data_IF_009713790028
#
_entry.id   IF_009713790028
#
_cell.length_a   1.000
_cell.length_b   1.000
_cell.length_c   1.000
_cell.angle_alpha   90.00
_cell.angle_beta   90.00
_cell.angle_gamma   90.00
#
_symmetry.space_group_name_H-M   'P 1'
#
loop_
_entity.id
_entity.type
_entity.pdbx_description
1 polymer ?
#
# COMPACT_ATOMS: atom_id res chain seq x y z
N UNK A 1 19.77 2.41 15.24
CA UNK A 1 18.28 2.71 14.58
C UNK A 1 17.05 3.45 14.87
N UNK A 2 16.78 4.63 14.54
CA UNK A 2 16.31 5.28 14.51
C UNK A 2 14.02 4.62 14.66
N UNK A 3 13.28 5.37 15.25
CA UNK A 3 11.89 4.56 15.31
C UNK A 3 11.61 4.95 13.71
N UNK A 4 11.80 5.97 13.20
CA UNK A 4 11.50 5.88 11.63
C UNK A 4 11.86 4.95 10.53
N UNK A 5 13.35 4.55 10.89
CA UNK A 5 13.55 3.59 9.85
C UNK A 5 12.64 2.05 10.59
N UNK A 6 12.62 2.46 11.88
CA UNK A 6 11.82 0.39 12.23
C UNK A 6 10.77 0.91 11.56
N UNK A 7 9.59 2.02 12.03
CA UNK A 7 8.41 1.81 11.01
C UNK A 7 8.72 1.70 9.92
N UNK A 8 9.46 2.09 8.82
CA UNK A 8 9.60 1.79 7.34
C UNK A 8 9.88 0.35 7.31
N UNK A 9 11.07 -0.14 8.06
CA UNK A 9 11.17 -1.68 7.84
C UNK A 9 9.62 -2.27 8.13
N UNK A 10 9.16 -1.95 8.78
CA UNK A 10 7.34 -2.47 8.97
C UNK A 10 6.84 -2.87 8.64
N UNK A 11 6.69 -1.47 7.56
CA UNK A 11 5.66 -1.14 7.10
C UNK A 11 5.68 -1.86 5.53
N UNK A 12 7.25 -2.02 4.95
CA UNK A 12 7.55 -2.65 4.00
C UNK A 12 7.49 -3.89 4.20
N UNK A 13 7.63 -4.14 5.15
CA UNK A 13 7.14 -5.83 5.35
C UNK A 13 5.75 -5.85 5.11
N UNK A 14 5.20 -5.38 5.73
CA UNK A 14 4.13 -5.50 5.71
C UNK A 14 2.83 -5.18 4.15
N UNK A 15 3.45 -4.31 3.81
CA UNK A 15 2.88 -3.70 2.38
C UNK A 15 3.60 -5.39 1.13
N UNK A 16 4.98 -5.45 1.32
CA UNK A 16 5.60 -6.75 0.56
C UNK A 16 4.40 -7.55 0.92
N UNK A 17 4.30 -8.34 1.71
CA UNK A 17 3.78 -9.42 2.27
C UNK A 17 2.15 -9.41 2.07
N UNK A 18 1.43 -8.16 2.62
CA UNK A 18 0.03 -8.18 1.75
C UNK A 18 -0.01 -8.03 0.40
N UNK A 19 0.54 -7.14 -0.33
CA UNK A 19 0.83 -6.99 -2.38
C UNK A 19 0.82 -8.51 -2.61
N UNK A 20 2.01 -8.90 -1.60
CA UNK A 20 2.41 -10.29 -2.43
C UNK A 20 1.17 -11.60 -2.44
N UNK A 21 0.74 -11.58 -1.51
CA UNK A 21 -0.49 -12.43 -1.09
C UNK A 21 -1.49 -12.47 -2.08
N UNK A 22 -2.22 -10.82 -2.06
CA UNK A 22 -3.10 -10.41 -3.38
C UNK A 22 -2.96 -10.48 -4.63
N UNK A 23 -1.64 -10.44 -4.92
CA UNK A 23 -1.14 -10.52 -6.43
C UNK A 23 -1.12 -12.43 -6.93
N UNK A 24 -0.74 -12.99 -5.75
CA UNK A 24 -0.43 -14.51 -6.05
C UNK A 24 -2.41 -14.90 -5.80
N UNK A 25 -3.43 -14.38 -5.26
CA UNK A 25 -4.86 -14.28 -4.75
C UNK A 25 -5.37 -14.25 -6.08
N UNK A 26 -5.50 -12.91 -6.71
CA UNK A 26 -5.36 -12.59 -8.36
C UNK A 26 -5.65 -13.03 -9.33
N UNK A 27 -4.08 -13.83 -9.50
CA UNK A 27 -3.34 -14.43 -10.10
C UNK A 27 -3.95 -15.95 -10.28
N UNK A 28 -4.25 -16.45 -8.91
CA UNK A 28 -5.30 -17.56 -9.25
C UNK A 28 -6.49 -17.36 -9.34
N UNK A 29 -7.50 -16.72 -9.23
CA UNK A 29 -8.83 -16.01 -9.40
C UNK A 29 -9.16 -15.64 -11.37
N UNK A 30 -7.64 -15.23 -11.68
CA UNK A 30 -7.70 -15.62 -13.30
C UNK A 30 -7.81 -16.40 -13.63
N UNK A 31 -6.84 -18.02 -13.29
CA UNK A 31 -7.30 -19.16 -13.65
C UNK A 31 -8.62 -19.83 -13.97
N UNK A 32 -9.09 -19.02 -12.61
CA UNK A 32 -10.31 -19.64 -13.02
C UNK A 32 -11.51 -18.94 -13.45
N UNK A 33 -11.22 -18.14 -14.15
CA UNK A 33 -11.93 -17.15 -15.43
C UNK A 33 -12.16 -15.91 -15.29
N UNK A 34 -11.99 -15.30 -14.04
CA UNK A 34 -12.12 -13.82 -13.62
C UNK A 34 -10.74 -13.00 -14.14
N UNK A 35 -10.75 -13.08 -15.90
CA UNK A 35 -9.22 -12.74 -16.30
C UNK A 35 -9.16 -10.77 -16.71
N UNK A 36 -10.36 -10.11 -16.67
CA UNK A 36 -10.76 -9.21 -17.13
C UNK A 36 -9.85 -8.42 -15.67
N UNK A 37 -11.22 -8.75 -14.41
CA UNK A 37 -10.46 -7.76 -12.99
C UNK A 37 -9.15 -8.32 -12.36
N UNK A 38 -8.94 -9.71 -12.55
CA UNK A 38 -7.49 -9.76 -12.02
C UNK A 38 -6.74 -9.25 -12.05
N UNK A 39 -6.32 -8.81 -14.17
CA UNK A 39 -5.36 -8.34 -14.94
C UNK A 39 -5.43 -6.84 -14.38
N UNK A 40 -6.58 -5.81 -14.33
CA UNK A 40 -6.65 -4.70 -13.68
C UNK A 40 -6.03 -4.84 -12.03
N UNK A 41 -6.38 -5.30 -11.22
CA UNK A 41 -5.80 -5.66 -9.89
C UNK A 41 -4.48 -5.75 -9.36
N UNK A 42 -4.06 -6.51 -10.35
CA UNK A 42 -2.77 -7.15 -10.54
C UNK A 42 -1.62 -5.88 -11.03
N UNK A 43 -2.05 -5.34 -12.23
CA UNK A 43 -1.61 -4.18 -12.48
C UNK A 43 -1.69 -3.40 -11.44
N UNK A 44 -2.87 -2.84 -11.10
CA UNK A 44 -2.53 -2.01 -9.73
C UNK A 44 -1.81 -2.00 -8.64
N UNK A 45 -1.76 -3.62 -7.68
CA UNK A 45 -0.91 -3.90 -6.73
C UNK A 45 0.46 -4.65 -6.98
N UNK A 46 0.93 -4.71 -8.35
CA UNK A 46 1.98 -4.69 -8.74
C UNK A 46 2.67 -3.79 -8.44
N UNK A 47 2.71 -2.53 -8.74
CA UNK A 47 3.15 -0.99 -8.52
C UNK A 47 3.73 -0.63 -6.82
N UNK A 48 3.01 -1.29 -6.38
CA UNK A 48 2.64 -1.64 -4.68
C UNK A 48 3.82 -2.22 -4.33
N UNK A 49 3.74 -3.62 -4.79
CA UNK A 49 4.92 -4.60 -4.52
C UNK A 49 6.22 -4.39 -4.74
N UNK A 50 5.86 -3.53 -6.34
CA UNK A 50 7.93 -3.42 -7.28
C UNK A 50 8.33 -2.16 -5.95
N UNK A 51 7.45 -1.59 -5.97
CA UNK A 51 7.66 -0.14 -4.64
C UNK A 51 8.30 -1.07 -3.48
N UNK A 52 7.62 -1.50 -2.61
CA UNK A 52 8.08 -2.23 -1.35
C UNK A 52 9.52 -2.95 -1.38
N UNK A 53 9.69 -3.87 -2.73
CA UNK A 53 10.83 -4.34 -3.11
C UNK A 53 12.06 -3.51 -3.08
N UNK A 54 11.52 -2.14 -3.80
CA UNK A 54 12.72 -1.00 -4.14
C UNK A 54 13.16 -0.67 -2.44
N UNK A 55 12.13 -0.25 -1.87
CA UNK A 55 12.11 0.03 -0.66
C UNK A 55 12.90 -0.63 0.49
N UNK A 56 12.89 -2.34 0.26
CA UNK A 56 13.80 -3.28 0.98
C UNK A 56 15.04 -2.69 0.49
N UNK A 57 15.73 -2.54 -1.25
CA UNK A 57 17.00 -2.32 -1.59
C UNK A 57 17.54 -1.28 -0.87
N UNK A 58 16.71 -0.09 -0.83
CA UNK A 58 17.00 1.33 -0.03
C UNK A 58 17.09 0.56 1.25
N UNK A 59 16.63 0.41 2.35
CA UNK A 59 16.89 -0.70 3.98
C UNK A 59 18.24 -0.73 3.52
N UNK A 60 18.56 -1.92 2.67
CA UNK A 60 19.56 -2.27 3.05
C UNK A 60 20.81 -1.98 2.95
N UNK A 61 20.51 -0.80 1.77
CA UNK A 61 22.22 -0.44 1.06
C UNK A 61 22.07 1.19 2.28
N UNK A 62 21.51 1.67 3.69
CA UNK A 62 21.15 2.48 4.47
C UNK A 62 21.47 1.47 5.80
N UNK A 63 21.67 0.35 5.54
CA UNK A 63 22.35 -0.81 6.68
C UNK A 63 23.57 -1.03 6.23
N UNK A 64 23.65 -1.32 5.66
CA UNK A 64 24.96 -2.18 4.59
C UNK A 64 26.20 -0.84 4.35
N UNK A 65 27.38 -0.52 4.72
CA UNK A 65 27.76 0.75 3.99
C UNK A 65 28.95 0.15 2.91
N UNK A 66 28.79 -0.86 2.49
CA UNK A 66 29.06 -1.36 1.12
C UNK A 66 28.50 -1.62 0.32
N UNK A 67 26.81 -1.60 0.92
CA UNK A 67 25.55 -2.01 -0.54
C UNK A 67 25.05 -0.45 -1.34
N UNK A 68 25.61 -0.28 -2.22
CA UNK A 68 25.02 0.62 -3.21
C UNK A 68 23.86 0.40 -3.89
N UNK A 69 23.06 1.27 -4.28
CA UNK A 69 21.60 1.57 -5.30
C UNK A 69 22.24 1.70 -6.16
N UNK A 70 21.99 0.39 -7.13
CA UNK A 70 22.26 -0.08 -8.44
C UNK A 70 21.62 1.55 -9.22
N UNK A 71 22.28 2.39 -10.27
CA UNK A 71 21.86 3.65 -11.06
C UNK A 71 19.94 3.85 -11.51
N UNK A 72 19.51 2.11 -11.59
CA UNK A 72 17.79 2.96 -12.39
C UNK A 72 17.13 3.17 -10.93
N UNK A 73 17.67 2.34 -9.70
CA UNK A 73 16.95 1.73 -8.56
C UNK A 73 16.26 3.57 -7.71
N UNK A 74 17.22 4.47 -7.22
CA UNK A 74 16.63 5.56 -6.93
C UNK A 74 15.62 6.29 -7.57
N UNK A 75 16.24 6.42 -9.02
CA UNK A 75 14.60 6.59 -10.26
C UNK A 75 13.56 5.93 -10.12
N UNK A 76 13.46 4.17 -9.80
CA UNK A 76 12.54 3.54 -9.48
C UNK A 76 11.86 3.78 -8.55
N UNK A 77 12.20 4.07 -7.17
CA UNK A 77 11.97 4.98 -6.03
C UNK A 77 11.29 5.65 -5.85
N UNK A 78 11.23 6.49 -6.73
CA UNK A 78 10.85 7.94 -7.15
C UNK A 78 9.41 7.74 -7.66
N UNK A 79 9.46 6.97 -8.74
CA UNK A 79 8.08 7.11 -9.77
C UNK A 79 7.26 6.20 -9.00
N UNK A 80 7.58 5.17 -8.66
CA UNK A 80 6.79 4.31 -7.99
C UNK A 80 6.54 4.17 -7.12
N UNK A 81 7.36 5.52 -6.11
CA UNK A 81 6.75 6.41 -4.97
C UNK A 81 5.34 6.94 -4.96
N UNK A 82 5.39 7.82 -6.32
CA UNK A 82 4.64 8.34 -6.67
C UNK A 82 2.92 7.59 -7.17
N UNK A 83 3.54 6.68 -7.65
CA UNK A 83 2.11 5.73 -7.97
C UNK A 83 2.11 5.50 -6.96
N UNK A 84 2.40 4.40 -6.01
CA UNK A 84 2.13 3.98 -4.65
C UNK A 84 1.36 5.17 -3.90
N UNK A 85 2.08 6.16 -3.32
CA UNK A 85 0.83 7.36 -2.76
C UNK A 85 -0.34 7.51 -3.61
N UNK A 86 -0.45 7.76 -4.92
CA UNK A 86 -1.73 7.67 -5.88
C UNK A 86 -2.58 6.42 -5.23
N UNK A 87 -2.13 4.99 -5.82
CA UNK A 87 -3.05 3.95 -5.07
C UNK A 87 -3.40 4.52 -3.78
N UNK A 88 -2.48 3.93 -3.07
CA UNK A 88 -3.09 4.13 -1.36
C UNK A 88 -3.86 4.99 -0.62
N UNK A 89 -4.15 6.44 -1.90
CA UNK A 89 -4.88 7.48 -1.72
C UNK A 89 -6.42 7.08 -2.44
N UNK A 90 -6.37 6.35 -3.27
CA UNK A 90 -7.82 5.75 -3.99
C UNK A 90 -7.95 4.16 -2.62
N UNK A 91 -7.42 3.73 -2.21
CA UNK A 91 -7.86 2.71 -1.53
C UNK A 91 -8.28 3.47 0.03
N UNK A 92 -7.56 4.67 0.24
CA UNK A 92 -8.15 5.44 1.40
C UNK A 92 -9.80 6.39 0.76
N UNK A 93 -9.92 6.97 -0.09
CA UNK A 93 -10.95 6.92 -0.62
C UNK A 93 -12.22 6.60 -0.68
N UNK A 94 -12.07 5.00 -1.54
CA UNK A 94 -12.53 4.24 -1.20
C UNK A 94 -13.32 3.59 -0.03
N UNK A 95 -12.18 3.66 1.43
CA UNK A 95 -12.71 3.13 1.94
C UNK A 95 -13.85 3.70 2.42
N UNK A 96 -14.21 5.40 2.44
CA UNK A 96 -14.29 6.82 3.00
C UNK A 96 -15.93 6.47 1.85
N UNK A 97 -16.05 5.64 0.74
CA UNK A 97 -16.83 5.52 -0.38
C UNK A 97 -17.96 4.97 0.16
N UNK A 98 -17.31 3.80 0.74
CA UNK A 98 -18.00 2.28 1.41
C UNK A 98 -18.69 2.73 2.83
N UNK A 99 -17.95 3.52 3.52
CA UNK A 99 -18.67 4.23 4.50
C UNK A 99 -19.94 4.67 4.38
N UNK A 100 -19.60 5.72 3.27
CA UNK A 100 -21.08 6.82 2.76
C UNK A 100 -22.04 6.02 2.20
N UNK A 101 -22.12 4.76 1.46
CA UNK A 101 -22.73 4.10 1.11
C UNK A 101 -23.61 2.96 2.48
N UNK A 102 -22.99 2.60 3.05
CA UNK A 102 -23.44 1.66 4.04
C UNK A 102 -24.31 2.71 4.93
N UNK A 103 -24.09 3.94 5.18
CA UNK A 103 -25.01 4.84 6.11
C UNK A 103 -26.13 5.05 5.13
N UNK A 104 -26.03 5.45 3.76
CA UNK A 104 -27.32 6.23 2.76
C UNK A 104 -28.26 4.54 2.52
N UNK A 105 -27.57 3.15 2.58
CA UNK A 105 -28.58 2.19 2.43
C UNK A 105 -28.67 1.91 4.22
N UNK A 106 -28.17 1.78 4.60
CA UNK A 106 -28.89 1.94 6.31
C UNK A 106 -30.28 2.52 6.44
N UNK A 107 -30.22 3.91 5.84
CA UNK A 107 -30.76 4.80 5.60
C UNK A 107 -32.03 4.31 4.93
N UNK A 108 -32.07 4.00 3.79
CA UNK A 108 -32.96 3.72 2.82
C UNK A 108 -33.64 2.90 3.23
N UNK A 109 -33.49 1.47 3.59
CA UNK A 109 -33.84 -0.17 3.90
C UNK A 109 -34.43 0.38 5.26
N UNK A 110 -34.22 1.17 5.70
CA UNK A 110 -34.91 1.59 7.47
C UNK A 110 -36.48 2.18 7.29
N UNK A 111 -36.69 2.57 5.58
CA UNK A 111 -38.25 3.16 5.34
C UNK A 111 -39.06 2.69 4.58
N UNK A 112 -38.59 2.09 4.43
CA UNK A 112 -39.18 0.70 3.10
C UNK A 112 -39.49 -0.60 3.20
N UNK A 113 -39.71 -1.35 4.52
CA UNK A 113 -39.64 -2.65 5.22
C UNK A 113 -40.51 -2.82 6.06
N UNK A 114 -41.84 -3.90 5.78
CA UNK A 114 -42.77 -4.51 6.65
C UNK A 114 -42.12 -5.48 7.67
N UNK A 115 -43.06 -5.54 8.86
CA UNK A 115 -42.39 -6.14 9.90
C UNK A 115 -41.93 -7.63 9.94
N UNK A 116 -42.34 -8.20 8.82
CA UNK A 116 -42.38 -10.16 8.67
C UNK A 116 -40.91 -9.64 7.96
N UNK A 117 -40.71 -8.94 7.25
CA UNK A 117 -39.23 -8.87 6.49
C UNK A 117 -38.12 -8.44 7.01
N UNK A 118 -38.37 -8.10 8.46
CA UNK A 118 -37.28 -7.32 9.29
C UNK A 118 -36.63 -8.58 9.92
N UNK A 119 -37.03 -9.62 9.92
CA UNK A 119 -35.95 -10.65 10.89
C UNK A 119 -34.98 -11.34 9.84
N UNK A 120 -35.82 -12.06 8.65
CA UNK A 120 -34.56 -12.57 7.54
C UNK A 120 -33.47 -11.24 6.81
N UNK A 121 -34.28 -10.30 6.86
CA UNK A 121 -33.11 -9.16 6.93
C UNK A 121 -32.09 -8.85 7.25
N UNK A 122 -32.61 -8.67 8.74
CA UNK A 122 -31.64 -8.54 10.04
C UNK A 122 -30.27 -9.09 10.06
N UNK A 123 -30.17 -10.88 9.70
CA UNK A 123 -29.41 -11.60 9.51
C UNK A 123 -28.54 -11.34 8.48
N UNK A 124 -28.74 -11.40 7.61
CA UNK A 124 -28.14 -11.07 6.48
C UNK A 124 -27.48 -10.02 6.42
N UNK A 125 -28.06 -8.42 6.74
CA UNK A 125 -27.98 -6.84 7.13
C UNK A 125 -26.40 -7.51 8.10
N UNK A 126 -26.43 -8.23 9.10
CA UNK A 126 -25.48 -8.17 10.61
C UNK A 126 -24.36 -8.86 9.41
N UNK A 127 -24.61 -9.80 8.62
CA UNK A 127 -23.20 -10.48 8.06
C UNK A 127 -22.64 -9.43 6.77
N UNK A 128 -23.54 -8.95 6.36
CA UNK A 128 -23.13 -7.68 4.93
C UNK A 128 -22.29 -6.98 5.68
N UNK A 129 -22.49 -6.41 6.55
CA UNK A 129 -22.83 -5.23 7.35
C UNK A 129 -20.99 -5.41 8.51
N UNK A 130 -20.89 -6.47 8.72
CA UNK A 130 -19.40 -6.59 9.59
C UNK A 130 -18.38 -6.78 8.24
N UNK A 131 -18.64 -7.52 7.31
CA UNK A 131 -17.53 -8.00 6.08
C UNK A 131 -17.21 -6.80 5.22
N UNK A 132 -18.41 -5.76 5.28
CA UNK A 132 -17.96 -4.27 4.59
C UNK A 132 -17.44 -3.46 5.81
N UNK A 133 -17.90 -3.35 6.88
CA UNK A 133 -17.46 -2.75 8.46
C UNK A 133 -14.90 -3.54 8.02
N UNK A 134 -15.45 -4.79 8.11
CA UNK A 134 -13.72 -5.21 8.16
C UNK A 134 -13.65 -4.73 6.93
N UNK A 135 -13.49 -4.66 5.84
CA UNK A 135 -13.05 -4.19 4.67
C UNK A 135 -12.80 -2.66 4.48
N UNK A 136 -13.84 -2.08 5.31
CA UNK A 136 -13.47 -0.80 4.91
C UNK A 136 -12.56 -0.52 5.87
N UNK A 137 -12.02 -0.80 7.19
CA UNK A 137 -10.89 -0.65 8.27
C UNK A 137 -9.85 -1.09 7.72
N UNK A 138 -9.66 -2.56 6.93
CA UNK A 138 -8.41 -3.00 5.82
C UNK A 138 -8.22 -2.01 5.34
N UNK A 139 -9.10 -1.32 3.79
CA UNK A 139 -8.95 -0.60 2.83
C UNK A 139 -8.06 0.68 3.54
N UNK A 140 -8.33 1.27 5.02
CA UNK A 140 -8.08 2.79 5.23
C UNK A 140 -6.99 1.79 5.87
N UNK A 141 -6.49 1.31 6.90
CA UNK A 141 -5.51 0.80 7.39
C UNK A 141 -4.65 0.56 6.40
N UNK A 142 -4.47 -0.64 5.48
CA UNK A 142 -3.90 -0.77 4.50
C UNK A 142 -3.59 0.59 3.05
N UNK A 143 -4.28 1.44 2.93
CA UNK A 143 -3.98 2.57 2.19
C UNK A 143 -3.11 3.53 3.16
N UNK A 144 -3.45 3.65 3.99
CA UNK A 144 -2.23 4.51 5.17
C UNK A 144 -0.82 3.87 4.97
N UNK A 145 -0.50 2.34 5.37
CA UNK A 145 0.32 1.97 5.64
C UNK A 145 1.20 2.13 3.95
N UNK A 146 0.57 1.86 2.76
CA UNK A 146 1.18 2.14 1.58
C UNK A 146 1.68 3.88 1.68
N UNK A 147 0.80 4.35 1.97
CA UNK A 147 0.83 6.38 1.34
C UNK A 147 2.56 6.52 2.21
N UNK A 148 2.18 5.80 3.97
CA UNK A 148 3.35 6.45 4.81
C UNK A 148 4.34 5.11 4.32
N UNK A 149 4.74 4.07 3.79
CA UNK A 149 5.56 3.38 3.24
C UNK A 149 6.81 4.32 2.28
N UNK A 150 5.72 5.32 1.36
CA UNK A 150 6.25 5.80 0.20
C UNK A 150 6.99 6.93 0.85
N UNK A 151 6.30 7.83 1.42
CA UNK A 151 6.52 8.79 2.17
C UNK A 151 7.80 8.69 3.08
N UNK A 152 8.06 7.91 3.53
CA UNK A 152 9.31 7.29 4.39
C UNK A 152 10.33 6.88 3.48
N UNK A 153 10.07 5.99 2.12
CA UNK A 153 10.94 5.86 1.01
C UNK A 153 11.62 6.62 0.88
N UNK A 154 10.35 8.02 0.46
CA UNK A 154 11.49 9.33 -0.52
C UNK A 154 12.12 9.98 0.70
N UNK A 155 11.50 9.93 2.30
CA UNK A 155 12.77 10.61 3.17
C UNK A 155 13.86 10.03 2.90
N UNK A 156 13.69 8.67 3.42
CA UNK A 156 14.98 7.89 3.20
C UNK A 156 16.01 7.76 2.09
N UNK A 157 15.37 8.19 0.92
CA UNK A 157 16.05 7.67 -0.59
C UNK A 157 16.97 9.65 -0.25
N UNK A 158 15.66 10.41 -0.25
CA UNK A 158 16.93 11.64 0.09
C UNK A 158 18.05 11.79 0.95
N UNK A 159 17.63 10.84 2.49
CA UNK A 159 19.01 10.73 2.91
C UNK A 159 20.04 10.06 2.99
N UNK A 160 19.91 9.16 1.62
CA UNK A 160 20.77 8.49 0.92
C UNK A 160 21.60 8.64 0.15
N UNK A 161 21.00 9.84 -0.29
CA UNK A 161 21.56 10.98 -2.02
C UNK A 161 22.24 11.38 -1.35
N UNK A 162 22.19 12.62 -0.44
CA UNK A 162 22.85 12.99 0.41
C UNK A 162 24.46 12.63 0.48
N UNK A 163 23.85 11.44 1.44
CA UNK A 163 25.50 10.77 1.79
C UNK A 163 26.28 10.27 1.21
N UNK A 164 25.60 10.21 -0.21
CA UNK A 164 26.62 9.89 -1.30
C UNK A 164 27.16 10.73 -2.37
N UNK A 165 26.52 12.54 -1.78
CA UNK A 165 27.26 13.54 -2.86
C UNK A 165 28.24 13.94 -1.78
N UNK A 166 28.10 13.66 -0.21
CA UNK A 166 29.30 14.31 0.86
C UNK A 166 30.20 12.80 0.97
N UNK A 167 30.16 12.06 0.41
CA UNK A 167 30.99 10.75 0.38
C UNK A 167 31.88 10.93 -1.17
N UNK A 168 31.23 11.47 -2.38
CA UNK A 168 32.24 11.93 -3.13
C UNK A 168 33.37 13.22 -2.82
N UNK A 169 32.62 13.76 -2.16
CA UNK A 169 33.53 15.08 -2.02
C UNK A 169 34.49 14.99 -1.39
N UNK A 170 34.51 14.29 -0.30
CA UNK A 170 35.75 13.96 0.91
C UNK A 170 36.93 13.13 -0.34
N UNK A 171 36.10 12.28 -1.26
CA UNK A 171 37.34 11.18 -2.28
C UNK A 171 38.07 12.20 -2.93
N UNK A 172 37.36 13.77 -3.95
CA UNK A 172 38.05 14.67 -4.66
C UNK A 172 39.11 15.54 -3.70
N UNK A 173 38.90 15.72 -2.56
CA UNK A 173 39.35 16.43 -1.91
C UNK A 173 41.33 15.89 -1.22
N UNK A 174 40.94 14.36 -1.16
CA UNK A 174 42.19 13.91 -0.78
C UNK A 174 43.21 13.54 -2.00
N UNK A 175 42.25 13.80 -3.14
CA UNK A 175 43.47 13.52 -4.49
C UNK A 175 43.90 14.92 -4.92
N UNK A 176 43.78 16.03 -4.11
CA UNK A 176 44.06 16.97 -4.82
C UNK A 176 45.88 17.76 -3.95
#
# INVERSE_FOLDING_TARGET
>A
MTFRFKLFKALTGINLFITGFSIMMNFASMLMGAFSQGLVSIVMLGGVFIHAILSAYLQRSLQEPGFTLKENTPGGIRIMGGYTILIGALMLLSGIAIFIVMNLDLKQASSQITEEQRQQLETIRSLKGTAMTMMQFFLFLYGASIVTNALLSLSFLKQWKKKQEDDKHIDLDLDA
#
